data_IF_061035354863
#
_entry.id   IF_061035354863
#
_cell.length_a   1.000
_cell.length_b   1.000
_cell.length_c   1.000
_cell.angle_alpha   90.00
_cell.angle_beta   90.00
_cell.angle_gamma   90.00
#
_symmetry.space_group_name_H-M   'P 1'
#
loop_
_entity.id
_entity.type
_entity.pdbx_description
1 polymer ?
#
# COMPACT_ATOMS: atom_id res chain seq x y z
N UNK A 1 -11.67 0.49 10.33
CA UNK A 1 -10.43 1.75 10.68
C UNK A 1 -9.22 2.06 9.66
N UNK A 2 -8.95 3.01 9.18
CA UNK A 2 -7.85 2.58 8.65
C UNK A 2 -6.41 3.63 9.24
N UNK A 3 -5.45 3.02 9.08
CA UNK A 3 -3.96 3.36 9.62
C UNK A 3 -3.01 3.51 8.45
N UNK A 4 -2.23 4.26 8.64
CA UNK A 4 -1.49 4.37 7.58
C UNK A 4 -0.13 4.70 8.20
N UNK A 5 1.44 4.18 7.75
CA UNK A 5 2.31 4.36 8.38
C UNK A 5 3.14 4.82 6.81
N UNK A 6 3.97 6.12 7.39
CA UNK A 6 4.60 7.27 6.59
C UNK A 6 5.84 7.54 7.23
N UNK A 7 7.10 8.02 6.41
CA UNK A 7 8.29 8.39 6.32
C UNK A 7 8.77 7.92 5.31
N UNK A 8 10.57 8.25 5.90
CA UNK A 8 11.42 8.08 4.81
C UNK A 8 12.13 6.37 4.44
N UNK A 9 12.36 6.23 4.08
CA UNK A 9 13.01 4.50 3.13
C UNK A 9 14.31 4.28 4.52
N UNK A 10 13.76 3.26 5.52
CA UNK A 10 14.53 2.74 6.62
C UNK A 10 14.52 3.18 7.70
N UNK A 11 12.92 3.98 7.39
CA UNK A 11 12.41 4.49 8.40
C UNK A 11 11.35 3.56 10.08
N UNK A 12 11.65 2.45 9.41
CA UNK A 12 11.14 1.12 10.17
C UNK A 12 9.37 0.90 9.41
N UNK A 13 8.94 1.53 9.16
CA UNK A 13 7.64 1.12 8.82
C UNK A 13 7.10 -0.25 8.29
N UNK A 14 7.57 -0.81 7.93
CA UNK A 14 7.43 -1.82 7.83
C UNK A 14 7.31 -3.01 8.48
N UNK A 15 8.04 -2.68 9.74
CA UNK A 15 8.04 -3.53 10.90
C UNK A 15 7.44 -2.85 11.89
N UNK A 16 6.74 -1.77 12.08
CA UNK A 16 5.76 -1.07 12.92
C UNK A 16 4.41 -1.49 12.01
N UNK A 17 3.92 -1.09 11.07
CA UNK A 17 3.16 -2.05 10.68
C UNK A 17 2.74 -3.91 10.84
N UNK A 18 4.07 -4.31 10.31
CA UNK A 18 3.57 -5.62 10.59
C UNK A 18 3.13 -5.87 12.38
N UNK A 19 4.07 -5.26 13.09
CA UNK A 19 3.88 -5.13 14.83
C UNK A 19 2.49 -5.11 15.21
N UNK A 20 2.04 -3.79 14.42
CA UNK A 20 0.78 -3.34 15.28
C UNK A 20 -0.53 -4.14 14.24
N UNK A 21 -0.26 -4.86 13.52
CA UNK A 21 -1.09 -5.63 12.54
C UNK A 21 -1.55 -7.20 13.09
N UNK A 22 -0.28 -7.72 13.70
CA UNK A 22 -0.43 -8.55 14.68
C UNK A 22 -0.44 -8.54 16.41
N UNK A 23 -0.59 -7.62 16.98
CA UNK A 23 -1.02 -6.84 17.88
C UNK A 23 -2.65 -6.88 17.69
N UNK A 24 -2.90 -6.55 16.77
CA UNK A 24 -4.57 -5.79 16.32
C UNK A 24 -5.14 -7.65 16.02
N UNK A 25 -4.61 -8.49 15.73
CA UNK A 25 -5.21 -10.06 15.29
C UNK A 25 -5.12 -10.33 16.69
N UNK A 26 -4.11 -10.10 17.79
CA UNK A 26 -3.96 -11.03 18.82
C UNK A 26 -5.22 -10.26 19.84
N UNK A 27 -5.77 -8.78 19.36
CA UNK A 27 -6.96 -8.70 20.29
C UNK A 27 -7.71 -8.90 19.52
N UNK A 28 -8.53 -9.95 18.15
CA UNK A 28 -9.02 -10.56 17.80
C UNK A 28 -9.87 -10.43 16.93
N UNK A 29 -9.20 -9.13 16.35
CA UNK A 29 -9.97 -7.90 14.52
C UNK A 29 -9.44 -8.85 13.89
N UNK A 30 -9.76 -8.66 13.07
CA UNK A 30 -10.10 -8.60 11.19
C UNK A 30 -8.93 -7.70 10.59
N UNK A 31 -7.75 -7.99 10.27
CA UNK A 31 -6.58 -7.03 10.25
C UNK A 31 -6.30 -7.42 8.58
N UNK A 32 -6.06 -6.14 7.74
CA UNK A 32 -5.88 -6.45 6.56
C UNK A 32 -4.27 -5.72 6.56
N UNK A 33 -3.50 -6.13 6.47
CA UNK A 33 -2.06 -5.64 5.82
C UNK A 33 -1.69 -5.57 4.61
N UNK A 34 -1.28 -4.06 3.77
CA UNK A 34 -1.17 -3.59 2.68
C UNK A 34 -0.22 -2.64 2.59
N UNK A 35 -0.16 -2.15 1.52
CA UNK A 35 1.27 -1.40 1.38
C UNK A 35 0.99 -0.38 -0.07
N UNK A 36 1.91 0.48 -0.06
CA UNK A 36 2.26 1.40 -1.25
C UNK A 36 3.29 1.64 -2.08
N UNK A 37 3.74 1.89 -3.50
CA UNK A 37 2.79 1.38 -4.39
C UNK A 37 2.63 -0.40 -4.21
N UNK A 38 1.28 -0.64 -4.78
CA UNK A 38 1.07 -2.12 -4.87
C UNK A 38 0.00 -2.36 -4.17
N UNK A 39 0.12 -3.73 -3.31
CA UNK A 39 -1.76 -3.90 -2.69
C UNK A 39 -2.84 -4.32 -3.50
N UNK A 40 -2.78 -4.57 -4.39
CA UNK A 40 -4.09 -5.18 -5.66
C UNK A 40 -3.13 -5.79 -7.31
N UNK A 41 -3.47 -6.81 -7.70
CA UNK A 41 -3.26 -7.14 -8.91
C UNK A 41 -2.87 -6.13 -9.56
N UNK A 42 -3.17 -5.01 -10.53
CA UNK A 42 -3.27 -3.78 -11.06
C UNK A 42 -2.08 -2.67 -10.38
N UNK A 43 -2.00 -2.46 -8.81
CA UNK A 43 -1.13 -1.92 -8.39
C UNK A 43 0.08 -2.42 -8.41
N UNK A 44 0.14 -3.55 -8.27
CA UNK A 44 1.64 -4.59 -8.15
C UNK A 44 2.04 -4.50 -9.33
N UNK A 45 1.33 -4.33 -11.14
CA UNK A 45 2.02 -4.36 -12.20
C UNK A 45 2.23 -3.04 -12.04
N UNK A 46 1.67 -2.08 -11.86
CA UNK A 46 2.52 -0.65 -12.10
C UNK A 46 3.79 -0.20 -10.73
N UNK A 47 3.63 -1.02 -9.92
CA UNK A 47 4.62 -1.01 -9.35
C UNK A 47 6.09 -1.53 -10.12
N UNK A 48 6.11 -2.60 -10.56
CA UNK A 48 6.50 -3.05 -11.17
C UNK A 48 7.25 -1.77 -12.23
N UNK A 49 6.11 -0.81 -12.99
CA UNK A 49 6.58 -0.22 -13.71
C UNK A 49 7.62 0.86 -13.41
N UNK A 50 7.42 1.20 -12.23
CA UNK A 50 7.93 2.55 -11.14
C UNK A 50 9.24 1.89 -11.03
N UNK A 51 9.58 0.84 -10.45
CA UNK A 51 10.62 0.32 -9.64
C UNK A 51 11.79 -0.48 -10.26
N UNK A 52 11.14 -1.06 -11.62
CA UNK A 52 12.10 -2.02 -12.49
C UNK A 52 12.38 -1.30 -13.45
N UNK A 53 14.24 -1.51 -14.09
CA UNK A 53 14.88 -0.82 -14.83
C UNK A 53 15.64 0.56 -14.63
N UNK A 54 15.60 1.13 -15.15
CA UNK A 54 16.52 2.71 -15.21
C UNK A 54 15.55 3.93 -14.77
N UNK A 55 16.26 4.09 -13.37
CA UNK A 55 15.33 5.04 -12.12
C UNK A 55 15.26 6.55 -13.09
N UNK A 56 16.04 6.95 -14.07
CA UNK A 56 15.52 8.04 -14.87
C UNK A 56 14.48 8.17 -16.16
N UNK A 57 14.06 6.77 -16.26
CA UNK A 57 13.56 6.48 -17.60
C UNK A 57 12.03 7.25 -17.74
N UNK A 58 11.58 7.89 -16.63
CA UNK A 58 10.29 8.80 -16.25
C UNK A 58 10.66 9.75 -15.97
N UNK A 59 9.53 10.61 -16.45
CA UNK A 59 9.55 12.26 -15.83
C UNK A 59 8.54 12.25 -14.57
N UNK A 60 9.24 13.06 -13.86
CA UNK A 60 8.32 13.23 -11.99
C UNK A 60 6.68 12.96 -12.04
N UNK A 61 6.41 13.95 -13.12
CA UNK A 61 4.81 13.69 -13.57
C UNK A 61 4.23 12.50 -13.79
N UNK A 62 5.14 12.19 -14.57
CA UNK A 62 4.52 10.41 -14.92
C UNK A 62 4.70 9.12 -13.88
N UNK A 63 5.55 8.69 -13.23
CA UNK A 63 6.16 8.47 -11.86
C UNK A 63 4.67 9.13 -10.96
N UNK A 64 4.17 10.26 -10.55
CA UNK A 64 3.03 10.69 -10.14
C UNK A 64 1.55 10.25 -10.56
N UNK A 65 1.60 10.37 -11.60
CA UNK A 65 0.31 9.61 -12.32
C UNK A 65 0.56 8.20 -12.03
N UNK A 66 1.60 7.57 -12.38
CA UNK A 66 1.02 5.68 -12.12
C UNK A 66 1.16 5.09 -10.67
N UNK A 67 1.85 6.09 -9.65
CA UNK A 67 1.59 6.21 -8.48
C UNK A 67 0.17 6.31 -8.06
N UNK A 68 -0.57 7.15 -8.75
CA UNK A 68 -1.56 7.74 -8.41
C UNK A 68 -3.19 6.55 -9.25
N UNK A 69 -2.51 5.63 -9.98
CA UNK A 69 -3.50 5.48 -11.08
C UNK A 69 -3.56 3.86 -10.02
N UNK A 70 -2.06 2.91 -9.39
CA UNK A 70 -2.14 2.17 -8.82
C UNK A 70 -2.61 2.23 -7.47
N UNK A 71 -2.92 3.35 -6.72
CA UNK A 71 -3.35 3.74 -5.33
C UNK A 71 -5.07 3.94 -5.37
N UNK A 72 -5.33 3.78 -6.93
CA UNK A 72 -6.71 3.94 -7.23
C UNK A 72 -7.31 2.88 -7.52
N UNK A 73 -6.35 1.70 -7.72
CA UNK A 73 -6.94 0.33 -8.50
C UNK A 73 -6.77 -0.04 -6.83
N UNK A 74 -5.87 -0.17 -6.02
CA UNK A 74 -5.49 -0.08 -4.46
C UNK A 74 -6.83 -0.07 -3.81
N UNK A 75 -6.85 1.01 -3.39
CA UNK A 75 -8.06 1.44 -2.97
C UNK A 75 -9.82 0.67 -3.54
N UNK A 76 -10.06 1.07 -4.69
CA UNK A 76 -11.20 -0.07 -5.36
C UNK A 76 -11.12 -1.68 -4.76
N UNK A 77 -10.05 -2.36 -5.10
CA UNK A 77 -10.01 -3.54 -5.23
C UNK A 77 -9.79 -4.03 -3.59
N UNK A 78 -8.95 -3.04 -2.65
CA UNK A 78 -8.51 -3.64 -1.64
C UNK A 78 -9.41 -2.77 -0.36
N UNK A 79 -9.12 -1.67 -0.15
CA UNK A 79 -9.28 -1.15 1.23
C UNK A 79 -10.74 -0.57 1.40
N UNK A 80 -11.65 -0.29 0.08
CA UNK A 80 -12.80 0.07 0.25
C UNK A 80 -13.67 -1.28 0.76
N UNK A 81 -13.75 -1.68 -0.21
CA UNK A 81 -14.08 -2.91 0.53
C UNK A 81 -14.12 -3.83 1.76
N UNK A 82 -12.59 -3.69 2.37
CA UNK A 82 -12.38 -4.12 3.30
C UNK A 82 -12.78 -3.48 4.95
N UNK A 83 -12.55 -2.06 3.95
CA UNK A 83 -13.58 -0.97 5.20
C UNK A 83 -15.20 -0.89 5.40
N UNK A 84 -15.49 -1.62 4.03
CA UNK A 84 -17.18 -1.49 4.33
C UNK A 84 -17.70 -3.20 4.53
N UNK A 85 -16.13 -4.00 5.21
CA UNK A 85 -17.03 -5.28 6.03
C UNK A 85 -16.18 -4.75 7.29
N UNK A 86 -15.43 -3.77 8.21
CA UNK A 86 -15.53 -3.37 9.34
C UNK A 86 -14.28 -3.93 9.70
N UNK A 87 -13.43 -4.39 8.95
CA UNK A 87 -11.88 -4.47 9.02
C UNK A 87 -11.33 -3.39 9.58
N UNK A 88 -10.15 -3.98 9.63
CA UNK A 88 -8.77 -3.02 10.19
C UNK A 88 -7.73 -2.95 9.44
#
# INVERSE_FOLDING_TARGET
>A
MFITFEGIDGSGKTTQARLLAEGLRAEGRDVVLTREPGGSPGAEEIRALVLEGDPERWAGETVLLLVTAARRDHLERLIEPSLAAGKV
#
